data_IF_911745544111
#
_entry.id   IF_911745544111
#
_cell.length_a   1.000
_cell.length_b   1.000
_cell.length_c   1.000
_cell.angle_alpha   90.00
_cell.angle_beta   90.00
_cell.angle_gamma   90.00
#
_symmetry.space_group_name_H-M   'P 1'
#
loop_
_entity.id
_entity.type
_entity.pdbx_description
1 polymer ?
#
# COMPACT_ATOMS: atom_id res chain seq x y z
N UNK A 1 -9.69 3.12 -29.09
CA UNK A 1 -10.68 1.57 -28.62
C UNK A 1 -10.49 1.07 -30.28
N UNK A 2 -10.51 -0.59 -29.72
CA UNK A 2 -10.54 -1.35 -31.00
C UNK A 2 -11.97 -2.01 -30.80
N UNK A 3 -12.27 -1.95 -32.59
CA UNK A 3 -13.29 -2.87 -32.93
C UNK A 3 -12.83 -4.28 -33.19
N UNK A 4 -13.77 -5.38 -32.56
CA UNK A 4 -13.72 -7.18 -32.91
C UNK A 4 -15.22 -7.09 -33.55
N UNK A 5 -14.26 -7.92 -34.56
CA UNK A 5 -15.66 -8.46 -35.85
C UNK A 5 -14.92 -9.65 -36.13
N UNK A 6 -16.39 -10.90 -35.78
CA UNK A 6 -15.94 -12.15 -36.17
C UNK A 6 -15.87 -12.70 -37.84
N UNK A 7 -15.39 -13.68 -37.89
CA UNK A 7 -15.60 -14.65 -39.10
C UNK A 7 -16.49 -15.56 -38.67
N UNK A 8 -17.49 -16.24 -39.74
CA UNK A 8 -18.26 -17.20 -39.37
C UNK A 8 -17.37 -18.66 -39.81
N UNK A 9 -18.32 -19.29 -39.36
CA UNK A 9 -17.35 -20.79 -39.55
C UNK A 9 -17.59 -20.96 -40.94
N UNK A 10 -18.54 -20.58 -41.93
CA UNK A 10 -18.64 -20.54 -43.55
C UNK A 10 -17.58 -19.52 -43.90
N UNK A 11 -17.41 -18.35 -43.36
CA UNK A 11 -16.77 -17.29 -43.88
C UNK A 11 -14.86 -18.03 -43.88
N UNK A 12 -14.52 -18.94 -42.84
CA UNK A 12 -13.39 -19.26 -42.79
C UNK A 12 -12.35 -20.61 -43.50
N UNK A 13 -11.76 -20.05 -44.55
CA UNK A 13 -10.74 -20.99 -45.23
C UNK A 13 -10.02 -22.15 -44.18
N UNK A 14 -9.60 -23.17 -44.22
CA UNK A 14 -8.58 -23.98 -44.49
C UNK A 14 -7.56 -23.07 -44.65
N UNK A 15 -6.27 -23.44 -44.36
CA UNK A 15 -5.05 -22.36 -44.76
C UNK A 15 -5.30 -21.08 -44.31
N UNK A 16 -6.09 -20.02 -44.00
CA UNK A 16 -6.03 -19.06 -43.33
C UNK A 16 -5.74 -19.30 -42.10
N UNK A 17 -4.33 -18.35 -41.85
CA UNK A 17 -4.26 -17.77 -40.62
C UNK A 17 -3.89 -16.42 -40.32
N UNK A 18 -3.90 -16.45 -38.86
CA UNK A 18 -3.60 -14.76 -38.11
C UNK A 18 -2.27 -14.73 -37.54
N UNK A 19 -1.68 -14.16 -37.11
CA UNK A 19 -0.32 -14.17 -36.12
C UNK A 19 -0.50 -12.59 -35.44
N UNK A 20 -0.66 -12.77 -33.98
CA UNK A 20 -0.01 -11.44 -33.12
C UNK A 20 1.62 -11.81 -32.56
N UNK A 21 1.98 -10.63 -32.21
CA UNK A 21 2.94 -10.46 -31.67
C UNK A 21 2.77 -9.39 -30.48
N UNK A 22 3.27 -9.71 -28.98
CA UNK A 22 3.53 -8.76 -27.98
C UNK A 22 4.83 -8.93 -26.84
N UNK A 23 5.28 -7.72 -26.58
CA UNK A 23 6.67 -7.81 -25.54
C UNK A 23 5.84 -8.37 -24.33
N UNK A 24 6.36 -9.11 -23.66
CA UNK A 24 5.81 -9.02 -21.96
C UNK A 24 6.58 -8.04 -21.16
N UNK A 25 5.45 -7.47 -20.68
CA UNK A 25 5.73 -6.27 -19.84
C UNK A 25 6.15 -7.38 -18.12
N UNK A 26 6.62 -6.48 -17.51
CA UNK A 26 6.96 -6.76 -15.95
C UNK A 26 5.16 -7.69 -15.21
N UNK A 27 4.42 -6.18 -15.86
CA UNK A 27 2.89 -6.69 -15.07
C UNK A 27 2.31 -7.69 -15.98
N UNK A 28 2.61 -8.53 -17.15
CA UNK A 28 2.50 -9.50 -17.79
C UNK A 28 2.51 -10.82 -17.04
N UNK A 29 3.99 -10.80 -16.78
CA UNK A 29 4.40 -12.34 -16.34
C UNK A 29 3.92 -12.08 -15.15
N UNK A 30 3.65 -10.83 -14.41
CA UNK A 30 3.17 -10.98 -12.82
C UNK A 30 1.43 -11.97 -12.88
N UNK A 31 0.93 -11.13 -13.42
CA UNK A 31 -0.43 -11.34 -13.82
C UNK A 31 -0.68 -12.99 -14.60
N UNK A 32 0.20 -13.06 -15.35
CA UNK A 32 0.35 -14.56 -15.70
C UNK A 32 0.93 -15.49 -14.57
N UNK A 33 1.41 -15.14 -13.81
CA UNK A 33 1.68 -16.06 -12.63
C UNK A 33 1.15 -16.16 -12.00
N UNK A 34 0.37 -15.51 -11.25
CA UNK A 34 -0.61 -15.20 -10.71
C UNK A 34 -2.32 -16.19 -10.67
N UNK A 35 -2.28 -15.78 -11.95
CA UNK A 35 -3.46 -16.94 -12.65
C UNK A 35 -3.16 -17.88 -13.10
N UNK A 36 -1.91 -18.30 -13.00
CA UNK A 36 -1.49 -20.15 -13.45
C UNK A 36 -1.32 -20.06 -12.12
N UNK A 37 -1.30 -19.69 -10.55
CA UNK A 37 -1.21 -20.27 -9.56
C UNK A 37 0.34 -20.70 -9.34
N UNK A 38 1.66 -19.96 -10.16
CA UNK A 38 2.68 -20.36 -10.70
C UNK A 38 3.78 -19.98 -8.89
N UNK A 39 3.87 -19.99 -8.28
CA UNK A 39 4.79 -19.90 -6.82
C UNK A 39 6.21 -19.33 -7.14
N UNK A 40 6.58 -20.11 -8.38
CA UNK A 40 8.40 -19.66 -8.33
C UNK A 40 8.13 -18.44 -8.99
N UNK A 41 7.12 -17.79 -9.54
CA UNK A 41 7.13 -16.76 -10.26
C UNK A 41 7.27 -15.32 -9.14
N UNK A 42 7.11 -15.54 -8.29
CA UNK A 42 7.34 -14.47 -7.41
C UNK A 42 8.40 -14.75 -6.20
N UNK A 43 8.95 -15.77 -6.18
CA UNK A 43 10.47 -16.34 -5.76
C UNK A 43 11.70 -15.44 -6.01
N UNK A 44 11.28 -14.13 -5.69
CA UNK A 44 12.45 -13.48 -6.20
C UNK A 44 13.87 -13.69 -5.27
N UNK A 45 14.53 -14.58 -4.92
CA UNK A 45 15.63 -14.83 -3.47
C UNK A 45 16.79 -13.67 -3.79
N UNK A 46 16.53 -12.56 -3.12
CA UNK A 46 17.62 -11.47 -3.24
C UNK A 46 18.94 -11.58 -3.73
N UNK A 47 19.31 -12.96 -2.88
CA UNK A 47 20.70 -13.66 -3.42
C UNK A 47 21.31 -13.83 -4.48
N UNK A 48 20.59 -14.11 -5.41
CA UNK A 48 20.62 -14.64 -6.94
C UNK A 48 20.48 -13.94 -8.03
N UNK A 49 21.22 -13.27 -8.47
CA UNK A 49 20.85 -11.73 -9.40
C UNK A 49 20.62 -12.39 -10.67
N UNK A 50 20.33 -13.51 -10.94
CA UNK A 50 19.81 -14.69 -12.33
C UNK A 50 18.26 -14.74 -11.89
N UNK A 51 17.81 -14.95 -10.60
CA UNK A 51 16.66 -14.92 -10.35
C UNK A 51 15.80 -13.51 -11.20
N UNK A 52 15.51 -14.17 -12.41
CA UNK A 52 14.15 -13.07 -13.30
C UNK A 52 12.83 -13.35 -12.85
N UNK A 53 11.96 -12.72 -12.63
CA UNK A 53 10.55 -12.87 -12.53
C UNK A 53 10.37 -13.62 -14.35
N UNK A 54 9.62 -14.73 -13.88
CA UNK A 54 9.06 -15.94 -15.44
C UNK A 54 7.83 -16.13 -14.99
N UNK A 55 6.82 -16.78 -16.12
CA UNK A 55 5.89 -17.34 -15.98
C UNK A 55 6.08 -18.75 -17.18
N UNK A 56 5.77 -19.57 -16.51
CA UNK A 56 5.66 -21.13 -17.19
C UNK A 56 5.32 -20.89 -19.07
N UNK A 57 5.36 -21.33 -20.34
CA UNK A 57 5.55 -21.22 -21.38
C UNK A 57 3.81 -21.74 -21.19
N UNK A 58 3.32 -22.76 -20.42
CA UNK A 58 2.03 -22.63 -20.21
C UNK A 58 1.04 -21.05 -20.40
N UNK A 59 1.69 -20.22 -19.48
CA UNK A 59 0.74 -18.92 -20.04
C UNK A 59 0.72 -18.35 -20.95
N UNK A 60 1.55 -19.09 -21.92
CA UNK A 60 1.77 -17.91 -23.69
C UNK A 60 0.48 -18.81 -24.36
N UNK A 61 -0.56 -19.71 -23.79
CA UNK A 61 -1.91 -20.00 -24.18
C UNK A 61 -2.62 -18.70 -23.77
N UNK A 62 -2.61 -18.07 -23.27
CA UNK A 62 -3.43 -16.82 -23.20
C UNK A 62 -3.59 -15.98 -24.24
N UNK A 63 -2.28 -15.67 -24.83
CA UNK A 63 -1.72 -15.02 -26.35
C UNK A 63 -2.81 -15.55 -27.77
N UNK A 64 -2.61 -16.96 -27.54
CA UNK A 64 -3.62 -18.07 -28.67
C UNK A 64 -5.01 -18.07 -28.39
N UNK A 65 -5.45 -17.93 -27.20
CA UNK A 65 -6.77 -17.63 -27.13
C UNK A 65 -7.30 -16.40 -27.33
N UNK A 66 -6.40 -15.38 -26.73
CA UNK A 66 -7.00 -14.17 -27.40
C UNK A 66 -6.86 -13.90 -28.79
N UNK A 67 -6.33 -14.50 -29.59
CA UNK A 67 -5.87 -14.43 -31.02
C UNK A 67 -7.33 -14.98 -31.75
N UNK A 68 -7.34 -16.38 -30.91
CA UNK A 68 -8.79 -17.07 -31.55
C UNK A 68 -10.33 -16.58 -31.24
N UNK A 69 -10.06 -15.71 -29.87
CA UNK A 69 -11.60 -15.18 -29.16
C UNK A 69 -11.81 -13.84 -29.65
N UNK A 70 -10.60 -12.98 -30.19
CA UNK A 70 -10.51 -11.54 -31.22
C UNK A 70 -10.51 -11.61 -32.53
N UNK A 71 -9.82 -12.82 -32.75
CA UNK A 71 -9.55 -12.31 -34.67
C UNK A 71 -9.87 -12.96 -35.58
N UNK A 72 -9.42 -14.73 -35.06
CA UNK A 72 -9.81 -15.84 -35.98
C UNK A 72 -10.16 -17.05 -34.95
N UNK A 73 -11.70 -17.75 -35.20
CA UNK A 73 -13.23 -16.91 -35.85
C UNK A 73 -12.97 -15.35 -35.07
N UNK A 74 -12.72 -14.75 -33.86
CA UNK A 74 -13.19 -13.45 -33.26
C UNK A 74 -14.28 -13.91 -32.16
N UNK A 75 -15.20 -12.68 -32.22
CA UNK A 75 -16.45 -12.93 -30.92
C UNK A 75 -17.42 -13.87 -31.30
N UNK A 76 -17.74 -14.39 -30.11
CA UNK A 76 -19.16 -15.86 -30.18
C UNK A 76 -17.94 -17.14 -30.63
N UNK A 77 -16.89 -16.79 -30.48
CA UNK A 77 -15.84 -18.27 -30.85
C UNK A 77 -16.26 -18.89 -29.11
N UNK A 78 -16.23 -20.29 -29.02
CA UNK A 78 -15.93 -21.03 -27.97
C UNK A 78 -14.50 -22.31 -27.94
N UNK A 79 -13.38 -21.94 -27.28
CA UNK A 79 -12.75 -23.39 -27.20
C UNK A 79 -13.05 -24.34 -26.38
N UNK A 80 -13.24 -25.84 -27.54
CA UNK A 80 -14.04 -26.45 -26.83
C UNK A 80 -12.80 -27.94 -27.08
N UNK A 81 -11.61 -27.38 -27.44
CA UNK A 81 -10.74 -28.64 -26.59
C UNK A 81 -9.23 -27.95 -27.09
N UNK A 82 -8.24 -28.30 -26.38
CA UNK A 82 -7.08 -28.21 -26.85
C UNK A 82 -6.01 -29.40 -26.22
N UNK A 83 -4.48 -29.58 -27.49
CA UNK A 83 -3.76 -30.42 -27.43
C UNK A 83 -2.18 -29.87 -27.67
N UNK A 84 -1.74 -29.34 -26.71
CA UNK A 84 -0.82 -28.30 -26.61
C UNK A 84 0.35 -29.15 -25.73
N UNK A 85 1.64 -28.40 -26.50
CA UNK A 85 2.94 -29.30 -25.66
C UNK A 85 3.58 -27.59 -25.30
N UNK A 86 4.15 -27.95 -24.40
CA UNK A 86 4.96 -26.25 -23.62
C UNK A 86 6.29 -27.21 -23.38
N UNK A 87 6.52 -25.61 -23.43
CA UNK A 87 8.63 -25.78 -23.49
C UNK A 87 8.87 -24.76 -23.06
N UNK A 88 9.86 -24.51 -22.00
CA UNK A 88 10.13 -23.24 -21.43
C UNK A 88 9.80 -22.37 -20.57
N UNK A 89 9.90 -20.99 -20.73
CA UNK A 89 9.72 -19.94 -19.77
C UNK A 89 9.36 -18.93 -20.05
N UNK A 90 8.53 -17.83 -20.14
CA UNK A 90 8.53 -16.68 -20.07
C UNK A 90 9.22 -15.78 -19.54
N UNK A 91 10.01 -14.70 -20.05
CA UNK A 91 11.20 -13.97 -19.11
C UNK A 91 9.99 -12.59 -19.98
N UNK A 92 10.55 -10.95 -18.61
CA UNK A 92 10.22 -9.58 -18.98
C UNK A 92 11.12 -9.34 -20.10
N UNK A 93 10.40 -8.83 -21.24
CA UNK A 93 10.90 -8.35 -22.03
C UNK A 93 11.25 -9.41 -23.31
N UNK A 94 10.32 -10.54 -23.67
CA UNK A 94 10.46 -11.41 -24.30
C UNK A 94 9.70 -11.27 -25.08
N UNK A 95 9.72 -11.25 -26.43
CA UNK A 95 8.70 -10.91 -27.71
C UNK A 95 7.99 -12.20 -28.25
N UNK A 96 7.18 -12.03 -27.82
CA UNK A 96 6.43 -13.90 -28.25
C UNK A 96 5.19 -13.51 -29.07
N UNK A 97 5.81 -14.18 -30.44
CA UNK A 97 4.84 -14.58 -31.48
C UNK A 97 4.20 -15.41 -31.35
N UNK A 98 2.06 -15.39 -31.70
CA UNK A 98 1.59 -16.34 -31.66
C UNK A 98 0.54 -16.50 -32.92
N UNK A 99 0.61 -17.64 -33.69
CA UNK A 99 0.37 -17.67 -34.61
C UNK A 99 -0.89 -18.66 -34.51
N UNK A 100 -1.78 -18.94 -35.67
CA UNK A 100 -2.93 -20.31 -35.26
C UNK A 100 -3.28 -20.03 -37.17
N UNK A 101 -3.76 -21.07 -37.61
CA UNK A 101 -3.99 -21.48 -38.61
C UNK A 101 -5.14 -23.00 -39.14
N UNK A 102 -6.10 -22.59 -40.23
CA UNK A 102 -7.37 -23.16 -40.02
C UNK A 102 -7.07 -24.51 -40.61
N UNK A 103 -6.96 -25.63 -40.04
CA UNK A 103 -6.30 -26.91 -40.86
C UNK A 103 -7.67 -28.08 -41.14
N UNK A 104 -8.13 -27.98 -40.53
CA UNK A 104 -9.69 -29.56 -40.57
C UNK A 104 -11.02 -28.27 -39.96
N UNK A 105 -11.91 -28.72 -40.93
CA UNK A 105 -13.53 -28.39 -40.18
C UNK A 105 -14.69 -29.33 -40.21
N UNK A 106 -14.87 -29.40 -39.01
CA UNK A 106 -16.31 -30.39 -38.72
C UNK A 106 -17.49 -29.70 -38.95
N UNK A 107 -18.01 -30.31 -39.63
CA UNK A 107 -20.13 -29.77 -39.85
C UNK A 107 -20.55 -30.12 -38.87
N UNK A 108 -20.21 -30.87 -37.35
CA UNK A 108 -21.10 -30.88 -36.19
C UNK A 108 -20.27 -30.11 -35.38
N UNK A 109 -20.92 -29.67 -35.08
CA UNK A 109 -20.87 -28.58 -34.05
C UNK A 109 -20.01 -27.08 -34.70
N UNK A 110 -19.69 -27.19 -35.88
CA UNK A 110 -19.37 -26.00 -36.39
C UNK A 110 -18.12 -25.41 -36.04
N UNK A 111 -17.19 -26.97 -35.77
CA UNK A 111 -16.20 -26.90 -35.16
C UNK A 111 -14.72 -26.94 -36.26
N UNK A 112 -13.85 -26.32 -35.61
CA UNK A 112 -12.70 -25.91 -36.91
C UNK A 112 -11.26 -26.63 -35.74
N UNK A 113 -10.39 -27.10 -36.46
CA UNK A 113 -9.40 -27.25 -36.11
C UNK A 113 -7.83 -26.37 -36.42
N UNK A 114 -7.63 -25.64 -35.10
CA UNK A 114 -6.64 -24.52 -35.62
C UNK A 114 -5.19 -24.97 -34.91
N UNK A 115 -3.93 -25.10 -36.24
CA UNK A 115 -2.81 -25.39 -35.16
C UNK A 115 -2.29 -23.91 -34.91
N UNK A 116 -2.06 -24.15 -34.04
CA UNK A 116 -1.52 -23.10 -33.25
C UNK A 116 0.18 -22.98 -32.62
N UNK A 117 0.97 -22.11 -33.19
CA UNK A 117 2.54 -22.12 -32.75
C UNK A 117 2.55 -20.60 -31.76
N UNK A 118 3.38 -20.89 -30.75
CA UNK A 118 3.73 -19.22 -30.37
C UNK A 118 5.17 -20.00 -29.71
N UNK A 119 6.59 -18.49 -30.71
CA UNK A 119 7.38 -18.83 -29.91
C UNK A 119 8.17 -17.47 -29.76
N UNK A 120 9.17 -16.99 -29.21
CA UNK A 120 9.84 -16.04 -28.80
C UNK A 120 10.77 -15.37 -29.60
N UNK A 121 11.41 -14.32 -29.31
CA UNK A 121 12.29 -13.32 -30.13
C UNK A 121 13.39 -14.31 -30.77
N UNK A 122 13.79 -15.06 -30.09
CA UNK A 122 14.67 -15.96 -30.00
C UNK A 122 14.74 -17.20 -31.35
N UNK A 123 13.17 -17.55 -31.47
CA UNK A 123 12.46 -18.39 -32.29
C UNK A 123 12.25 -20.04 -31.74
N UNK A 124 12.77 -19.93 -29.92
CA UNK A 124 12.38 -21.04 -29.37
C UNK A 124 10.90 -21.25 -29.34
N UNK A 125 10.26 -22.31 -29.59
CA UNK A 125 8.91 -22.96 -29.04
C UNK A 125 8.52 -22.92 -27.86
N UNK A 126 7.36 -21.69 -27.53
CA UNK A 126 6.70 -22.08 -25.81
C UNK A 126 5.63 -22.87 -25.82
N UNK A 127 4.72 -22.90 -26.97
CA UNK A 127 3.30 -23.59 -27.13
C UNK A 127 3.26 -24.31 -28.90
N UNK A 128 3.19 -25.24 -28.83
CA UNK A 128 2.84 -26.36 -29.94
C UNK A 128 1.68 -27.26 -30.18
N UNK A 129 0.37 -27.01 -31.03
CA UNK A 129 -0.32 -28.28 -31.03
C UNK A 129 -1.35 -27.17 -31.97
N UNK A 130 -2.80 -28.37 -31.35
CA UNK A 130 -4.04 -28.01 -31.77
C UNK A 130 -5.07 -27.23 -31.09
N UNK A 131 -5.89 -26.11 -30.90
CA UNK A 131 -6.73 -25.81 -30.87
C UNK A 131 -8.09 -26.27 -31.53
N UNK A 132 -9.03 -26.80 -31.08
CA UNK A 132 -10.37 -27.19 -31.35
C UNK A 132 -11.42 -25.95 -30.89
N UNK A 133 -11.96 -25.31 -31.80
CA UNK A 133 -12.79 -24.06 -31.57
C UNK A 133 -13.87 -24.38 -32.45
N UNK A 134 -14.88 -24.28 -31.73
CA UNK A 134 -16.80 -24.05 -32.12
C UNK A 134 -16.88 -22.85 -32.92
N UNK A 135 -16.97 -22.07 -33.98
CA UNK A 135 -16.80 -21.03 -34.50
C UNK A 135 -18.60 -20.55 -34.73
N UNK A 136 -18.64 -19.11 -34.68
CA UNK A 136 -20.25 -18.91 -34.74
C UNK A 136 -20.42 -18.68 -36.22
N UNK A 137 -22.26 -18.88 -35.82
CA UNK A 137 -22.36 -19.35 -37.39
C UNK A 137 -22.48 -17.34 -37.87
N UNK A 138 -23.10 -17.31 -37.06
CA UNK A 138 -23.44 -15.62 -37.13
C UNK A 138 -22.28 -14.68 -36.77
N UNK A 139 -22.64 -13.49 -37.56
CA UNK A 139 -21.63 -12.31 -37.55
C UNK A 139 -21.85 -11.60 -36.67
N UNK A 140 -20.81 -11.10 -35.60
CA UNK A 140 -20.78 -10.62 -34.39
C UNK A 140 -19.75 -9.18 -34.47
N UNK A 141 -20.36 -8.15 -33.88
CA UNK A 141 -19.41 -6.92 -33.99
C UNK A 141 -19.52 -6.06 -32.49
N UNK A 142 -18.10 -6.31 -32.09
CA UNK A 142 -18.20 -5.36 -30.38
C UNK A 142 -17.55 -4.07 -31.18
N UNK A 143 -18.05 -2.44 -30.34
CA UNK A 143 -17.80 -1.77 -30.57
C UNK A 143 -17.12 -0.85 -29.07
N UNK A 144 -16.33 0.18 -29.33
CA UNK A 144 -15.25 0.73 -28.11
C UNK A 144 -15.80 -0.27 -26.44
N UNK A 145 -15.33 -1.34 -26.85
CA UNK A 145 -15.09 -2.15 -26.17
C UNK A 145 -13.87 -1.50 -24.41
N UNK A 146 -14.43 -1.16 -23.34
CA UNK A 146 -13.60 -0.39 -22.29
C UNK A 146 -13.01 -2.06 -21.56
N UNK A 147 -11.93 -2.66 -22.16
CA UNK A 147 -11.12 -3.79 -21.34
C UNK A 147 -10.87 -3.29 -19.48
N UNK A 148 -11.41 -3.88 -18.70
CA UNK A 148 -10.60 -4.30 -17.29
C UNK A 148 -9.35 -4.13 -17.49
N UNK A 149 -8.56 -3.25 -16.68
CA UNK A 149 -7.40 -2.71 -16.06
C UNK A 149 -6.90 -3.96 -14.64
N UNK A 150 -5.94 -4.55 -14.80
CA UNK A 150 -5.59 -5.46 -13.99
C UNK A 150 -4.50 -4.25 -12.68
N UNK A 151 -4.48 -3.40 -11.65
CA UNK A 151 -3.68 -3.14 -11.13
C UNK A 151 -3.10 -4.26 -9.46
N UNK A 152 -1.43 -4.58 -10.19
CA UNK A 152 -1.16 -5.10 -9.48
C UNK A 152 -0.38 -4.94 -8.31
N UNK A 153 -0.56 -5.05 -7.22
CA UNK A 153 -0.04 -4.49 -5.53
C UNK A 153 1.48 -5.52 -5.87
N UNK A 154 2.46 -4.25 -5.58
CA UNK A 154 3.73 -4.78 -5.89
C UNK A 154 4.23 -4.73 -4.24
N UNK A 155 3.73 -4.27 -3.51
CA UNK A 155 4.85 -3.47 -1.83
C UNK A 155 3.62 -4.10 -1.07
N UNK A 156 4.36 -4.96 -0.06
CA UNK A 156 4.10 -5.25 0.93
C UNK A 156 4.78 -4.62 2.23
N UNK A 157 4.96 -3.72 2.23
CA UNK A 157 5.53 -2.40 2.96
C UNK A 157 5.30 -2.56 4.68
N UNK A 158 4.70 -2.85 5.04
CA UNK A 158 3.87 -3.90 6.28
C UNK A 158 4.53 -4.85 6.64
N UNK A 159 4.47 -5.87 5.38
CA UNK A 159 4.97 -7.15 6.02
C UNK A 159 6.69 -6.92 6.14
N UNK A 160 6.87 -6.25 5.54
CA UNK A 160 8.51 -6.07 5.84
C UNK A 160 8.98 -5.29 7.43
N UNK A 161 7.84 -4.46 7.95
CA UNK A 161 7.89 -3.94 8.89
C UNK A 161 7.37 -5.26 9.97
N UNK A 162 6.65 -5.78 9.88
CA UNK A 162 6.36 -6.95 10.24
C UNK A 162 7.22 -7.94 10.72
N UNK A 163 8.25 -8.45 9.87
CA UNK A 163 9.66 -8.87 9.87
C UNK A 163 10.17 -8.52 11.01
N UNK A 164 10.51 -7.48 11.02
CA UNK A 164 11.32 -6.63 11.92
C UNK A 164 11.11 -6.50 13.21
N UNK A 165 9.72 -6.63 13.34
CA UNK A 165 9.09 -6.72 14.83
C UNK A 165 8.77 -7.79 15.51
N UNK A 166 9.46 -9.04 14.59
CA UNK A 166 9.92 -10.63 15.11
C UNK A 166 11.03 -10.61 16.17
N UNK A 167 11.98 -9.66 15.87
CA UNK A 167 13.15 -9.54 16.38
C UNK A 167 13.37 -8.90 17.49
N UNK A 168 11.94 -8.47 17.80
CA UNK A 168 11.92 -7.40 19.37
C UNK A 168 10.91 -7.78 19.95
N UNK A 169 10.90 -7.85 21.49
CA UNK A 169 10.15 -7.60 22.80
C UNK A 169 8.44 -6.99 22.45
N UNK A 170 7.69 -7.46 22.51
CA UNK A 170 6.24 -6.98 22.40
C UNK A 170 6.35 -5.62 23.91
N UNK A 171 5.70 -4.48 23.25
CA UNK A 171 5.32 -3.28 24.07
C UNK A 171 4.33 -3.44 24.84
N UNK A 172 4.66 -3.40 26.13
CA UNK A 172 3.13 -2.79 27.01
C UNK A 172 2.30 -1.42 26.56
N UNK A 173 1.18 -2.10 26.17
CA UNK A 173 0.27 -0.59 25.43
C UNK A 173 -1.07 -0.55 26.29
N UNK A 174 -1.44 1.07 27.03
CA UNK A 174 -2.19 0.73 27.29
C UNK A 174 -3.65 1.24 26.05
N UNK A 175 -4.18 0.17 26.26
CA UNK A 175 -5.32 0.46 25.40
C UNK A 175 -6.68 1.37 25.85
N UNK A 176 -7.01 2.20 25.41
CA UNK A 176 -7.70 3.52 26.07
C UNK A 176 -9.42 3.57 25.67
N UNK A 177 -9.93 2.77 26.30
CA UNK A 177 -11.54 2.43 26.60
C UNK A 177 -11.96 2.00 25.22
N UNK A 178 -11.68 0.30 25.58
CA UNK A 178 -11.57 -0.97 24.23
C UNK A 178 -13.76 -1.02 24.55
N UNK A 179 -13.89 -0.51 24.43
CA UNK A 179 -16.06 -0.94 24.85
C UNK A 179 -16.64 -1.06 23.62
N UNK A 180 -15.39 -1.24 22.52
CA UNK A 180 -16.22 -1.90 21.16
C UNK A 180 -15.71 -3.16 20.24
N UNK A 181 -16.19 -3.56 19.44
CA UNK A 181 -15.59 -5.15 19.16
C UNK A 181 -14.55 -4.83 18.09
N UNK A 182 -14.19 -3.66 17.35
CA UNK A 182 -13.31 -3.66 16.75
C UNK A 182 -11.90 -2.77 17.38
N UNK A 183 -12.09 -2.04 18.32
CA UNK A 183 -11.03 -1.53 18.98
C UNK A 183 -10.46 -2.87 20.15
N UNK A 184 -11.46 -3.70 20.85
CA UNK A 184 -11.18 -4.96 21.46
C UNK A 184 -10.44 -5.97 20.94
N UNK A 185 -11.15 -6.08 19.90
CA UNK A 185 -10.58 -7.25 18.43
C UNK A 185 -8.96 -7.05 18.25
N UNK A 186 -9.10 -5.36 17.64
CA UNK A 186 -7.67 -5.38 17.43
C UNK A 186 -6.65 -5.26 18.02
N UNK A 187 -6.46 -4.60 19.18
CA UNK A 187 -6.04 -5.13 20.83
C UNK A 187 -5.51 -6.11 20.92
N UNK A 188 -6.44 -7.03 20.86
CA UNK A 188 -6.13 -8.47 21.27
C UNK A 188 -5.40 -9.19 20.26
N UNK A 189 -5.33 -8.69 18.64
CA UNK A 189 -4.98 -9.43 17.48
C UNK A 189 -3.07 -9.28 17.53
N UNK A 190 -3.10 -7.89 17.88
CA UNK A 190 -1.98 -6.96 18.00
C UNK A 190 -1.09 -7.89 19.35
N UNK A 191 -1.54 -8.24 20.11
CA UNK A 191 -0.89 -9.19 21.51
C UNK A 191 -0.55 -10.67 20.80
N UNK A 192 -1.60 -11.11 20.16
CA UNK A 192 -1.85 -12.45 19.58
C UNK A 192 -0.46 -12.31 18.59
N UNK A 193 -0.41 -11.25 18.19
CA UNK A 193 0.86 -11.23 16.99
C UNK A 193 2.27 -10.60 17.62
N UNK A 194 2.54 -11.29 19.14
CA UNK A 194 3.32 -10.47 19.91
C UNK A 194 3.84 -8.97 19.31
N UNK A 195 2.95 -8.04 18.89
CA UNK A 195 3.42 -6.64 18.55
C UNK A 195 3.34 -5.69 20.73
N UNK A 196 2.04 -6.10 20.81
CA UNK A 196 2.12 -5.39 21.98
C UNK A 196 1.63 -6.31 23.12
N UNK A 197 2.00 -5.96 24.43
CA UNK A 197 1.39 -6.30 25.74
C UNK A 197 0.36 -5.81 26.65
N UNK A 198 -1.03 -6.33 26.06
CA UNK A 198 -2.26 -4.46 25.66
C UNK A 198 -2.56 -4.58 28.23
N UNK A 199 -2.66 -3.35 27.85
CA UNK A 199 -3.69 -2.87 29.41
C UNK A 199 -4.47 -2.42 28.95
N UNK A 200 -6.20 -3.06 29.65
CA UNK A 200 -6.89 -2.58 28.58
C UNK A 200 -7.59 -1.64 30.37
N UNK A 201 -7.73 -0.30 29.68
CA UNK A 201 -8.26 1.05 30.66
C UNK A 201 -9.92 1.27 30.23
N UNK A 202 -10.46 1.02 31.08
CA UNK A 202 -12.02 1.01 31.02
C UNK A 202 -12.82 0.69 31.49
N UNK A 203 -14.33 0.98 31.68
CA UNK A 203 -15.52 0.24 32.33
C UNK A 203 -15.23 -0.98 32.07
N UNK A 204 -14.96 -1.70 32.80
CA UNK A 204 -14.98 -3.00 33.30
C UNK A 204 -16.29 -3.67 32.62
N UNK A 205 -17.19 -3.58 33.58
CA UNK A 205 -18.02 -4.19 32.83
C UNK A 205 -18.32 -4.35 31.23
N UNK A 206 -18.02 -3.03 30.55
CA UNK A 206 -18.41 -2.80 29.11
C UNK A 206 -17.26 -3.99 28.43
N UNK A 207 -16.38 -3.71 28.74
CA UNK A 207 -14.78 -4.79 28.09
C UNK A 207 -15.18 -5.92 28.37
N UNK A 208 -15.94 -6.60 29.26
CA UNK A 208 -16.25 -7.77 29.73
C UNK A 208 -17.16 -8.24 28.61
N UNK A 209 -17.98 -7.21 29.05
CA UNK A 209 -19.69 -7.39 27.86
C UNK A 209 -19.06 -8.06 26.32
N UNK A 210 -18.44 -6.87 25.97
CA UNK A 210 -18.04 -6.75 24.19
C UNK A 210 -17.01 -8.14 23.92
N UNK A 211 -16.29 -8.21 25.06
CA UNK A 211 -15.21 -9.90 25.25
C UNK A 211 -15.80 -10.90 24.99
N UNK A 212 -17.07 -11.38 26.10
CA UNK A 212 -18.60 -12.53 25.93
C UNK A 212 -19.18 -12.14 24.68
N UNK A 213 -19.21 -11.23 23.84
CA UNK A 213 -20.23 -11.12 22.97
C UNK A 213 -19.33 -11.71 21.06
N UNK A 214 -18.11 -11.08 21.82
CA UNK A 214 -17.25 -11.60 20.54
C UNK A 214 -16.63 -12.66 20.81
N UNK A 215 -16.64 -13.67 21.48
CA UNK A 215 -15.91 -14.44 21.98
C UNK A 215 -14.29 -14.64 21.85
N UNK A 216 -13.79 -13.75 22.41
CA UNK A 216 -12.25 -13.01 22.73
C UNK A 216 -12.38 -13.16 24.44
N UNK A 217 -11.34 -14.16 24.34
CA UNK A 217 -10.32 -14.60 25.50
C UNK A 217 -9.38 -13.43 26.41
N UNK A 218 -10.11 -12.66 27.07
CA UNK A 218 -8.80 -10.88 27.90
C UNK A 218 -8.44 -11.68 29.10
N UNK A 219 -8.99 -12.94 29.51
CA UNK A 219 -8.38 -13.56 30.78
C UNK A 219 -6.50 -13.03 30.71
N UNK A 220 -5.74 -13.22 30.17
CA UNK A 220 -4.19 -13.09 29.90
C UNK A 220 -3.98 -11.81 30.45
N UNK A 221 -4.79 -10.57 29.86
CA UNK A 221 -4.61 -9.25 30.07
C UNK A 221 -4.74 -8.53 31.25
N UNK A 222 -4.30 -7.64 31.59
CA UNK A 222 -4.96 -6.72 33.38
C UNK A 222 -6.29 -5.85 32.34
N UNK A 223 -7.04 -5.77 33.61
CA UNK A 223 -8.01 -4.86 33.04
C UNK A 223 -7.88 -3.68 34.12
N UNK A 224 -8.02 -2.48 33.93
CA UNK A 224 -7.92 -1.40 34.81
C UNK A 224 -9.13 -0.70 35.03
N UNK A 225 -10.10 -0.92 36.12
CA UNK A 225 -11.57 -0.15 35.83
C UNK A 225 -11.30 1.34 36.81
N UNK A 226 -12.27 1.82 35.21
CA UNK A 226 -12.89 3.39 35.67
C UNK A 226 -13.91 3.47 35.04
N UNK A 227 -14.43 4.57 35.61
CA UNK A 227 -16.27 4.67 35.48
C UNK A 227 -16.70 5.30 34.14
N UNK A 228 -15.35 5.63 32.94
CA UNK A 228 -15.78 6.64 31.91
C UNK A 228 -14.69 6.79 30.78
N UNK A 229 -14.75 7.35 29.84
CA UNK A 229 -13.73 7.16 28.55
C UNK A 229 -12.79 8.47 29.26
N UNK A 230 -13.00 9.98 29.36
CA UNK A 230 -12.25 10.42 30.20
C UNK A 230 -11.07 9.79 31.09
N UNK A 231 -11.72 9.00 32.27
CA UNK A 231 -10.88 8.55 33.25
C UNK A 231 -10.16 7.52 32.85
N UNK A 232 -10.52 6.62 31.89
CA UNK A 232 -9.59 5.85 31.07
C UNK A 232 -8.19 6.40 30.51
N UNK A 233 -8.79 7.47 29.83
CA UNK A 233 -7.89 8.83 29.11
C UNK A 233 -6.51 9.16 30.11
N UNK A 234 -7.39 9.69 31.07
CA UNK A 234 -6.54 10.46 32.64
C UNK A 234 -5.58 9.26 33.11
N UNK A 235 -6.29 8.08 33.22
CA UNK A 235 -5.39 6.50 33.69
C UNK A 235 -4.40 6.40 33.22
N UNK A 236 -4.34 6.24 31.69
CA UNK A 236 -3.37 6.20 30.68
C UNK A 236 -2.47 6.65 30.72
N UNK A 237 -2.17 8.17 30.56
CA UNK A 237 -1.44 8.90 30.91
C UNK A 237 -0.85 8.76 32.18
N UNK A 238 -1.22 8.80 33.58
CA UNK A 238 -1.03 8.30 34.28
C UNK A 238 0.17 7.63 34.33
N UNK A 239 -0.71 6.15 34.04
CA UNK A 239 0.39 4.73 34.33
C UNK A 239 1.23 5.39 32.90
N UNK A 240 1.75 5.85 32.07
CA UNK A 240 2.64 6.39 31.18
C UNK A 240 3.62 6.49 31.48
N UNK A 241 3.29 7.62 32.19
CA UNK A 241 4.21 9.14 33.07
C UNK A 241 4.99 8.15 34.42
N UNK A 242 4.32 7.41 34.61
CA UNK A 242 4.57 6.31 35.87
C UNK A 242 5.82 4.76 35.24
N UNK A 243 5.66 5.10 34.00
CA UNK A 243 6.71 3.76 33.22
C UNK A 243 5.82 2.85 33.30
N UNK A 244 4.65 2.70 33.67
CA UNK A 244 3.79 1.25 34.33
C UNK A 244 3.47 0.86 32.50
N UNK A 245 2.80 1.66 31.42
CA UNK A 245 3.29 1.18 30.38
C UNK A 245 4.14 2.29 29.16
N UNK A 246 4.79 1.63 28.27
CA UNK A 246 5.44 2.55 27.09
C UNK A 246 4.65 2.98 25.95
N UNK A 247 3.43 2.66 25.56
CA UNK A 247 2.69 3.34 24.32
C UNK A 247 1.37 3.23 25.13
N UNK A 248 0.31 4.23 24.43
CA UNK A 248 -1.08 4.58 24.38
C UNK A 248 -1.45 3.76 22.88
N UNK A 249 -2.82 2.85 23.03
CA UNK A 249 -3.85 3.11 21.87
C UNK A 249 -5.14 3.39 21.84
N UNK A 250 -5.41 4.29 21.22
CA UNK A 250 -7.26 4.86 21.11
C UNK A 250 -7.38 3.51 21.19
N UNK A 251 -8.58 3.26 21.79
CA UNK A 251 -10.02 2.50 21.71
C UNK A 251 -11.31 2.95 20.96
N UNK A 252 -12.56 2.85 21.42
CA UNK A 252 -13.55 3.28 21.32
C UNK A 252 -13.95 4.86 21.38
N UNK A 253 -12.96 5.75 22.20
CA UNK A 253 -13.50 7.31 22.88
C UNK A 253 -13.41 7.83 21.53
N UNK A 254 -13.53 9.35 21.71
CA UNK A 254 -13.38 10.39 20.89
C UNK A 254 -11.95 10.77 20.43
N UNK A 255 -11.18 11.38 19.45
CA UNK A 255 -9.66 11.48 19.56
C UNK A 255 -9.46 12.70 20.37
N UNK A 256 -10.55 13.58 20.49
CA UNK A 256 -10.42 14.84 21.46
C UNK A 256 -10.41 14.52 23.02
N UNK A 257 -11.01 13.19 23.44
CA UNK A 257 -10.90 12.88 24.63
C UNK A 257 -9.56 12.51 25.48
N UNK A 258 -8.83 11.74 24.20
CA UNK A 258 -7.85 11.19 24.55
C UNK A 258 -6.46 12.30 24.67
N UNK A 259 -6.54 13.29 23.57
CA UNK A 259 -5.98 14.51 23.52
C UNK A 259 -5.93 15.06 24.40
N UNK A 260 -7.41 15.71 24.81
CA UNK A 260 -7.49 17.03 26.28
C UNK A 260 -6.34 15.87 27.37
N UNK A 261 -6.55 14.47 27.44
CA UNK A 261 -5.83 14.42 28.79
C UNK A 261 -3.95 14.18 28.25
N UNK A 262 -3.40 13.74 26.55
CA UNK A 262 -1.98 13.55 26.27
C UNK A 262 -1.49 15.15 26.15
N UNK A 263 -2.27 16.22 26.15
CA UNK A 263 -1.65 17.39 25.47
C UNK A 263 -1.28 18.40 26.64
N UNK A 264 -2.02 18.49 28.00
CA UNK A 264 -1.49 19.05 29.13
C UNK A 264 0.07 19.25 29.57
N UNK A 265 0.74 20.18 29.64
CA UNK A 265 2.12 20.47 29.86
C UNK A 265 2.65 20.01 31.43
N UNK A 266 1.40 20.23 32.30
CA UNK A 266 1.21 19.99 33.77
C UNK A 266 1.58 18.26 33.82
N UNK A 267 0.38 17.40 33.46
CA UNK A 267 0.21 16.41 33.50
C UNK A 267 0.12 15.55 32.45
N UNK A 268 0.23 15.86 31.29
CA UNK A 268 0.39 15.67 30.27
C UNK A 268 1.62 14.50 29.83
N UNK A 269 1.52 13.97 28.51
CA UNK A 269 2.49 13.55 27.94
C UNK A 269 3.09 14.56 26.56
N UNK A 270 3.15 15.68 26.28
CA UNK A 270 3.81 16.71 25.92
C UNK A 270 5.13 16.92 26.15
N UNK A 271 5.94 16.83 24.66
CA UNK A 271 7.40 17.59 24.96
C UNK A 271 7.30 18.96 24.26
N UNK A 272 8.86 19.47 24.50
CA UNK A 272 9.10 20.30 23.98
C UNK A 272 8.33 20.51 22.67
N UNK A 273 8.61 19.83 21.28
CA UNK A 273 8.14 19.20 20.29
C UNK A 273 6.57 19.53 19.84
N UNK A 274 6.06 19.64 18.95
CA UNK A 274 4.80 20.07 18.93
C UNK A 274 3.91 18.27 18.70
N UNK A 275 3.08 18.41 18.87
CA UNK A 275 2.23 16.53 19.20
C UNK A 275 1.71 16.98 17.42
N UNK A 276 2.19 15.68 17.07
CA UNK A 276 2.31 15.44 15.54
C UNK A 276 1.37 14.11 15.11
N UNK A 277 1.17 13.68 14.03
CA UNK A 277 0.22 12.84 13.50
C UNK A 277 0.73 12.06 12.18
N UNK A 278 1.38 11.08 12.09
CA UNK A 278 1.31 10.70 10.54
C UNK A 278 0.56 9.61 10.05
N UNK A 279 0.26 9.60 8.99
CA UNK A 279 -0.38 8.29 8.37
C UNK A 279 0.88 8.08 7.30
N UNK A 280 1.29 6.49 7.86
CA UNK A 280 1.90 5.66 6.94
C UNK A 280 1.41 4.73 6.06
N UNK A 281 1.70 4.67 4.87
CA UNK A 281 0.54 4.28 3.54
C UNK A 281 1.44 3.51 2.78
N UNK A 282 1.00 2.18 2.41
CA UNK A 282 1.26 1.34 1.63
C UNK A 282 0.49 1.41 0.67
N UNK A 283 0.97 2.13 -0.45
CA UNK A 283 0.30 2.41 -1.51
C UNK A 283 0.52 1.59 -2.77
N UNK A 284 -0.71 0.11 -3.32
CA UNK A 284 -0.55 -0.48 -4.20
C UNK A 284 0.59 0.30 -5.59
N UNK A 285 0.66 1.37 -6.03
CA UNK A 285 0.97 2.15 -7.34
C UNK A 285 1.91 2.96 -7.05
N UNK A 286 2.45 2.61 -5.56
CA UNK A 286 3.91 3.60 -5.34
C UNK A 286 5.01 2.71 -4.84
N UNK A 287 6.17 2.55 -5.05
CA UNK A 287 6.79 1.51 -4.98
C UNK A 287 7.91 1.55 -3.46
N UNK A 288 6.91 1.96 -2.43
CA UNK A 288 7.68 2.75 -0.86
C UNK A 288 6.64 3.15 -0.41
N UNK A 289 6.76 2.55 1.42
CA UNK A 289 5.91 3.63 2.14
C UNK A 289 6.22 5.10 2.07
N UNK A 290 4.82 5.36 1.89
CA UNK A 290 4.83 6.87 1.59
C UNK A 290 4.11 7.87 2.58
N UNK A 291 4.52 8.77 3.63
CA UNK A 291 4.06 9.04 5.17
C UNK A 291 3.39 10.50 4.70
N UNK A 292 1.81 10.95 5.26
CA UNK A 292 1.17 12.04 4.99
C UNK A 292 1.10 12.45 6.56
N UNK A 293 1.71 13.59 6.64
CA UNK A 293 1.68 14.04 8.04
C UNK A 293 1.29 15.90 7.77
N UNK A 294 0.78 16.67 8.66
CA UNK A 294 -0.19 16.54 9.58
C UNK A 294 -1.76 16.30 9.00
N UNK A 295 -2.80 15.00 9.67
CA UNK A 295 -3.45 14.84 8.91
C UNK A 295 -4.53 14.78 10.10
N UNK A 296 -4.33 14.95 11.41
CA UNK A 296 -5.24 14.61 12.09
C UNK A 296 -5.37 15.56 13.95
N UNK A 297 -3.99 15.71 13.95
CA UNK A 297 -4.06 16.69 15.14
C UNK A 297 -3.91 18.48 14.76
N UNK A 298 -3.49 18.73 13.38
CA UNK A 298 -2.59 20.31 14.06
C UNK A 298 -3.93 20.96 12.78
N UNK A 299 -4.61 21.72 12.97
CA UNK A 299 -5.46 22.34 12.51
C UNK A 299 -5.58 22.89 10.99
N UNK A 300 -4.68 24.18 11.67
CA UNK A 300 -3.84 25.16 10.67
C UNK A 300 -2.59 25.22 11.49
N UNK A 301 -1.09 24.46 11.09
CA UNK A 301 0.12 24.74 11.97
C UNK A 301 0.40 26.31 11.18
N UNK A 302 1.25 26.60 11.93
CA UNK A 302 2.00 27.58 11.53
C UNK A 302 3.56 27.46 11.39
N UNK A 303 4.01 28.15 10.77
CA UNK A 303 5.40 27.75 10.30
C UNK A 303 6.45 27.20 11.47
N UNK A 304 6.67 27.37 12.44
CA UNK A 304 7.16 26.90 13.70
C UNK A 304 6.85 25.65 13.79
N UNK A 305 5.36 25.31 13.66
CA UNK A 305 4.63 24.09 14.14
C UNK A 305 4.89 22.96 13.06
N UNK A 306 5.12 23.62 11.76
CA UNK A 306 5.39 22.87 10.38
C UNK A 306 7.09 22.20 10.61
N UNK A 307 7.57 23.01 10.84
CA UNK A 307 8.98 22.45 11.86
C UNK A 307 9.01 21.61 12.49
N UNK A 308 8.49 21.43 13.71
CA UNK A 308 8.50 20.44 14.68
C UNK A 308 7.86 19.13 13.93
N UNK A 309 6.48 19.43 13.59
CA UNK A 309 6.02 18.05 12.18
C UNK A 309 6.69 17.41 11.28
N UNK A 310 7.58 18.43 10.44
CA UNK A 310 8.78 17.74 9.76
C UNK A 310 10.06 17.17 10.52
N UNK A 311 10.09 17.55 11.46
CA UNK A 311 11.22 16.84 12.51
C UNK A 311 10.65 15.71 13.22
N UNK A 312 9.41 15.30 13.57
CA UNK A 312 9.15 14.42 14.06
C UNK A 312 8.83 13.25 12.95
N UNK A 313 8.77 13.81 11.45
CA UNK A 313 8.44 12.40 10.52
C UNK A 313 9.11 12.23 9.75
N UNK A 314 10.29 12.98 9.83
CA UNK A 314 12.00 12.59 9.02
C UNK A 314 12.25 11.42 10.62
N UNK A 315 12.00 11.40 11.97
CA UNK A 315 12.75 10.86 12.93
C UNK A 315 11.69 9.89 12.70
N UNK A 316 10.72 9.70 12.68
CA UNK A 316 9.94 8.02 11.94
C UNK A 316 10.16 7.67 11.13
N UNK A 317 10.72 8.11 9.97
CA UNK A 317 11.47 7.60 8.57
C UNK A 317 12.41 6.91 8.82
N UNK A 318 13.24 7.22 9.82
CA UNK A 318 14.45 6.72 10.03
C UNK A 318 14.32 5.42 10.87
N UNK A 319 13.13 5.83 12.11
CA UNK A 319 12.86 4.49 12.62
C UNK A 319 12.48 2.75 11.51
N UNK A 320 11.75 3.77 10.81
CA UNK A 320 11.35 2.85 9.73
C UNK A 320 12.43 2.27 8.35
N UNK A 321 13.55 2.89 8.94
CA UNK A 321 14.91 2.30 8.44
C UNK A 321 15.16 3.59 6.92
N UNK A 322 14.67 4.67 6.80
CA UNK A 322 14.58 5.14 5.41
C UNK A 322 15.72 6.24 5.76
N UNK A 323 17.59 6.14 5.48
CA UNK A 323 18.27 7.02 6.11
C UNK A 323 18.58 8.66 5.62
N UNK A 324 17.28 8.35 4.98
CA UNK A 324 17.75 9.37 3.83
C UNK A 324 16.60 10.55 3.42
N UNK A 325 15.26 10.56 4.20
CA UNK A 325 14.33 10.84 3.66
C UNK A 325 13.85 11.79 3.39
N UNK A 326 12.98 11.95 1.88
CA UNK A 326 12.93 13.18 1.27
C UNK A 326 11.19 13.99 1.63
N UNK A 327 11.28 14.66 2.22
CA UNK A 327 10.11 15.51 2.53
C UNK A 327 9.66 16.71 1.11
N UNK A 328 8.51 16.22 1.08
CA UNK A 328 7.97 17.56 -0.17
C UNK A 328 7.03 17.97 0.84
N UNK A 329 7.40 19.17 1.14
CA UNK A 329 6.27 20.44 1.55
C UNK A 329 5.11 20.73 0.09
N UNK A 330 3.69 20.56 0.11
CA UNK A 330 3.03 20.40 -0.51
C UNK A 330 2.69 21.87 -0.35
N UNK A 331 2.05 21.66 -1.55
CA UNK A 331 1.12 23.07 -1.94
C UNK A 331 0.30 23.14 -3.37
N UNK A 332 -0.51 24.18 -3.76
CA UNK A 332 -0.89 23.89 -5.13
C UNK A 332 -0.43 23.93 -6.04
N UNK A 333 0.54 24.37 -5.73
CA UNK A 333 1.43 24.86 -7.34
C UNK A 333 3.31 24.98 -6.48
N UNK A 334 4.17 24.95 -7.45
CA UNK A 334 5.39 25.20 -7.30
C UNK A 334 6.26 26.65 -7.12
N UNK A 335 5.83 27.13 -8.02
CA UNK A 335 6.28 28.70 -7.51
C UNK A 335 6.12 28.92 -6.73
N UNK A 336 6.83 29.95 -5.62
CA UNK A 336 6.48 30.73 -4.60
C UNK A 336 5.70 31.94 -5.16
N UNK A 337 4.63 31.58 -4.19
CA UNK A 337 3.40 32.72 -4.27
C UNK A 337 2.67 33.33 -3.37
N UNK A 338 2.80 34.76 -2.77
CA UNK A 338 2.81 35.30 -1.43
C UNK A 338 1.31 35.32 -1.15
N UNK A 339 0.41 35.31 -2.50
CA UNK A 339 -1.66 34.62 -2.09
C UNK A 339 -1.49 33.50 -1.64
N UNK A 340 -0.89 32.52 -1.66
CA UNK A 340 -0.09 30.93 -1.38
C UNK A 340 0.56 30.60 -0.34
N UNK A 341 0.02 30.78 1.25
CA UNK A 341 0.85 31.33 1.96
C UNK A 341 1.54 29.59 2.37
N UNK A 342 1.26 28.39 1.98
CA UNK A 342 1.76 27.27 2.32
C UNK A 342 3.05 27.14 1.18
N UNK A 343 3.40 28.07 0.20
CA UNK A 343 4.09 28.60 -0.78
C UNK A 343 5.35 29.06 0.12
N UNK A 344 5.00 30.08 0.97
CA UNK A 344 5.88 30.76 2.09
C UNK A 344 6.69 29.73 2.76
N UNK A 345 5.93 28.80 3.98
CA UNK A 345 6.02 28.44 4.75
C UNK A 345 7.11 27.23 3.95
N UNK A 346 6.88 26.31 2.87
CA UNK A 346 7.57 25.43 2.20
C UNK A 346 9.33 26.09 1.93
N UNK A 347 9.03 27.25 1.28
CA UNK A 347 10.40 28.41 0.56
C UNK A 347 11.04 28.15 2.26
N UNK A 348 10.09 28.84 3.38
CA UNK A 348 10.93 29.01 4.61
C UNK A 348 11.43 27.57 5.72
N UNK A 349 10.79 26.41 5.42
CA UNK A 349 11.30 25.24 5.89
C UNK A 349 12.53 24.40 5.18
N UNK A 350 12.59 24.31 4.00
CA UNK A 350 13.90 24.30 3.36
C UNK A 350 15.02 25.21 3.43
N UNK A 351 14.79 26.49 3.78
CA UNK A 351 15.80 27.36 4.09
C UNK A 351 16.08 26.66 5.58
N UNK A 352 15.09 26.41 6.88
CA UNK A 352 15.79 25.92 7.88
C UNK A 352 16.14 24.39 8.13
N UNK A 353 15.91 23.84 6.67
CA UNK A 353 16.68 23.02 6.94
C UNK A 353 18.08 23.34 6.52
N UNK A 354 18.70 23.42 5.09
CA UNK A 354 19.35 24.31 4.86
C UNK A 354 20.50 24.84 5.86
N UNK A 355 19.80 25.67 6.75
CA UNK A 355 20.50 26.37 8.17
C UNK A 355 20.57 25.37 9.25
N UNK A 356 20.31 23.88 9.48
CA UNK A 356 20.36 22.80 10.52
C UNK A 356 19.30 23.25 11.64
N UNK A 357 18.46 23.96 11.70
CA UNK A 357 17.21 23.90 12.22
C UNK A 357 16.57 22.82 11.91
N UNK A 358 16.37 21.68 10.65
CA UNK A 358 15.65 20.84 10.48
C UNK A 358 16.71 20.18 10.27
N UNK A 359 17.06 18.77 10.78
CA UNK A 359 17.51 17.96 10.53
C UNK A 359 17.31 16.31 10.19
N UNK A 360 18.36 15.17 9.04
CA UNK A 360 18.35 14.13 9.04
C UNK A 360 17.72 13.87 7.81
N UNK A 361 16.62 14.87 6.88
CA UNK A 361 16.05 14.62 5.94
C UNK A 361 16.56 15.81 4.55
N UNK A 362 16.28 15.34 3.21
CA UNK A 362 16.21 16.90 2.35
C UNK A 362 14.74 17.09 2.46
N UNK A 363 14.68 18.33 2.14
CA UNK A 363 13.54 18.91 2.10
C UNK A 363 13.64 19.92 0.86
N UNK A 364 12.56 19.68 -0.05
CA UNK A 364 12.36 20.28 -1.15
C UNK A 364 10.34 21.16 -0.83
N UNK A 365 10.20 21.53 -1.56
CA UNK A 365 8.78 22.39 -2.03
C UNK A 365 9.32 24.06 -2.09
N UNK A 366 7.62 24.42 -2.54
CA UNK A 366 6.68 23.70 -2.74
C UNK A 366 6.33 23.24 -3.80
N UNK A 367 5.51 22.24 -3.44
CA UNK A 367 5.39 21.02 -4.52
C UNK A 367 3.92 20.94 -4.55
N UNK A 368 3.21 20.61 -5.56
CA UNK A 368 2.12 19.89 -6.41
C UNK A 368 2.27 18.14 -5.80
N UNK A 369 0.86 17.56 -4.96
CA UNK A 369 1.05 16.41 -5.20
C UNK A 369 1.83 15.41 -5.98
N UNK A 370 1.11 15.59 -7.65
CA UNK A 370 1.30 14.93 -8.73
C UNK A 370 2.95 15.12 -9.24
N UNK A 371 3.49 16.21 -8.49
CA UNK A 371 5.23 16.24 -8.94
C UNK A 371 6.15 15.77 -7.64
N UNK A 372 5.45 15.69 -6.12
CA UNK A 372 6.26 14.84 -5.06
C UNK A 372 6.41 13.60 -5.43
N UNK A 373 4.96 12.73 -6.02
CA UNK A 373 4.73 11.76 -6.06
C UNK A 373 5.26 10.75 -7.44
N UNK A 374 5.12 11.51 -8.66
CA UNK A 374 5.51 11.04 -9.65
C UNK A 374 6.67 11.66 -10.35
N UNK A 375 7.69 10.99 -11.01
CA UNK A 375 8.62 11.60 -12.11
C UNK A 375 8.68 12.25 -13.16
N UNK A 376 7.65 10.88 -13.76
CA UNK A 376 7.13 11.89 -15.39
C UNK A 376 6.62 13.22 -15.08
N UNK A 377 5.85 13.23 -14.36
CA UNK A 377 4.97 14.68 -14.18
C UNK A 377 5.73 16.03 -13.33
N UNK A 378 7.15 15.58 -12.46
CA UNK A 378 8.11 16.60 -12.59
C UNK A 378 8.79 16.92 -13.52
N UNK A 379 9.58 15.66 -13.88
CA UNK A 379 10.08 16.39 -15.71
C UNK A 379 9.36 16.70 -16.57
N UNK A 380 8.14 16.61 -17.12
CA UNK A 380 7.13 17.70 -17.63
C UNK A 380 7.51 18.56 -17.48
N UNK A 381 6.86 19.43 -15.93
CA UNK A 381 7.13 20.58 -15.53
C UNK A 381 8.38 21.01 -15.46
N UNK A 382 9.45 20.34 -15.72
CA UNK A 382 11.12 20.68 -15.54
C UNK A 382 11.68 21.21 -14.21
N UNK A 383 11.10 19.90 -13.53
CA UNK A 383 11.13 20.70 -11.92
C UNK A 383 12.72 20.23 -11.69
N UNK A 384 13.67 20.43 -11.03
CA UNK A 384 14.99 19.75 -10.85
C UNK A 384 15.18 19.70 -9.31
N UNK A 385 14.73 18.52 -8.51
CA UNK A 385 14.66 18.31 -7.41
C UNK A 385 15.23 16.96 -6.62
N UNK A 386 15.61 16.64 -5.93
CA UNK A 386 16.15 15.18 -5.55
C UNK A 386 14.96 14.26 -4.79
N UNK A 387 13.74 15.32 -4.35
CA UNK A 387 12.51 14.73 -3.66
C UNK A 387 11.37 15.00 -4.61
N UNK A 388 11.57 15.72 -5.74
CA UNK A 388 9.93 15.20 -7.11
C UNK A 388 9.95 14.37 -7.59
N UNK A 389 8.87 13.47 -6.99
CA UNK A 389 8.80 12.33 -7.70
C UNK A 389 8.81 11.25 -7.08
N UNK A 390 9.47 11.16 -6.17
CA UNK A 390 9.95 10.63 -5.03
C UNK A 390 10.21 10.24 -3.91
N UNK A 391 9.15 11.36 -3.21
CA UNK A 391 9.04 12.00 -1.72
C UNK A 391 8.40 10.70 -1.22
N UNK A 392 9.52 10.67 0.54
CA UNK A 392 8.88 9.39 1.25
C UNK A 392 8.14 10.41 2.19
N UNK A 393 7.71 11.31 2.97
CA UNK A 393 7.11 12.31 3.17
C UNK A 393 6.45 13.20 2.31
N UNK A 394 4.76 13.46 2.72
CA UNK A 394 4.08 14.74 2.37
C UNK A 394 4.04 15.63 3.79
N UNK A 395 4.32 16.14 3.40
CA UNK A 395 4.24 17.62 4.74
C UNK A 395 2.94 18.27 3.59
N UNK A 396 2.00 17.95 4.35
CA UNK A 396 0.67 19.00 4.14
C UNK A 396 0.54 20.67 4.50
N UNK A 397 -0.37 21.32 3.63
CA UNK A 397 -0.60 22.62 4.15
C UNK A 397 -1.62 22.85 5.67
N UNK A 398 -2.17 21.87 5.81
CA UNK A 398 -3.25 21.82 7.00
C UNK A 398 -3.71 20.55 7.18
N UNK A 399 -4.68 20.09 7.96
CA UNK A 399 -5.78 18.95 7.96
C UNK A 399 -6.38 18.75 7.30
N UNK A 400 -6.96 19.57 6.74
CA UNK A 400 -8.07 19.44 5.55
C UNK A 400 -7.20 18.63 4.55
N UNK A 401 -6.07 18.84 3.78
CA UNK A 401 -5.24 18.53 2.82
C UNK A 401 -4.78 17.59 3.41
N UNK A 402 -4.46 17.06 4.75
CA UNK A 402 -3.96 15.84 5.47
C UNK A 402 -4.65 14.62 4.96
N UNK A 403 -5.97 14.78 5.73
CA UNK A 403 -6.64 14.00 6.10
C UNK A 403 -7.64 13.18 4.50
N UNK A 404 -7.97 14.20 3.48
CA UNK A 404 -8.42 14.23 2.23
C UNK A 404 -7.57 13.69 1.20
N UNK A 405 -5.96 13.70 1.36
CA UNK A 405 -5.16 12.91 0.84
C UNK A 405 -4.82 12.06 1.73
N UNK A 406 -4.78 11.18 2.38
CA UNK A 406 -4.86 9.89 3.58
C UNK A 406 -5.83 8.82 3.20
N UNK A 407 -7.34 9.88 3.09
CA UNK A 407 -8.16 8.95 2.76
C UNK A 407 -8.78 8.45 1.23
N UNK A 408 -8.46 9.47 0.50
CA UNK A 408 -8.28 8.97 -0.67
C UNK A 408 -7.10 7.85 -0.92
N UNK A 409 -6.19 7.90 -0.86
CA UNK A 409 -4.72 6.92 -0.90
C UNK A 409 -5.91 5.68 -0.54
N UNK A 410 -6.44 5.57 1.28
CA UNK A 410 -7.15 4.65 1.69
C UNK A 410 -8.02 4.02 0.78
N UNK A 411 -9.14 4.79 0.49
CA UNK A 411 -10.23 4.46 0.04
C UNK A 411 -10.43 4.32 -1.82
N UNK A 412 -9.85 5.22 -2.42
CA UNK A 412 -9.63 5.13 -3.81
C UNK A 412 -8.61 4.36 -4.60
N UNK A 413 -7.17 4.39 -3.60
CA UNK A 413 -6.22 3.94 -3.91
C UNK A 413 -5.67 2.50 -3.32
N UNK A 414 -6.52 2.34 -2.54
CA UNK A 414 -6.37 0.50 -1.80
C UNK A 414 -5.47 0.81 -1.09
N UNK A 415 -4.59 1.99 -0.30
CA UNK A 415 -3.50 1.66 0.24
C UNK A 415 -3.89 1.02 1.95
N UNK A 416 -3.67 0.49 2.26
CA UNK A 416 -3.07 0.01 3.89
C UNK A 416 -2.72 1.11 4.62
N UNK A 417 -2.92 1.58 5.68
CA UNK A 417 -3.10 3.10 6.27
C UNK A 417 -2.34 2.30 8.08
N UNK A 418 -1.61 3.00 8.60
CA UNK A 418 -1.04 3.01 10.12
C UNK A 418 -1.03 4.12 10.29
N UNK A 419 -1.24 4.47 11.46
CA UNK A 419 -1.64 5.76 12.16
C UNK A 419 -1.18 6.10 13.49
N UNK A 420 0.08 7.11 13.99
CA UNK A 420 0.85 7.19 14.72
C UNK A 420 1.04 8.51 15.23
N UNK A 421 0.77 9.07 16.63
CA UNK A 421 1.10 10.25 16.92
C UNK A 421 2.36 10.39 17.23
N UNK A 422 3.33 11.31 17.43
CA UNK A 422 4.56 11.54 17.77
C UNK A 422 5.21 12.97 18.49
N UNK A 423 5.91 13.58 18.59
CA UNK A 423 5.85 14.74 19.97
C UNK A 423 5.80 14.31 21.48
N UNK A 424 5.06 13.32 21.58
CA UNK A 424 4.90 13.02 22.89
C UNK A 424 5.96 12.08 23.70
N UNK A 425 5.94 11.45 25.21
CA UNK A 425 6.51 10.97 25.55
C UNK A 425 6.71 9.66 25.20
N UNK A 426 5.61 9.23 24.94
CA UNK A 426 5.12 7.99 24.31
C UNK A 426 4.39 8.04 23.26
N UNK A 427 4.89 7.29 22.22
CA UNK A 427 3.70 6.49 21.04
C UNK A 427 2.94 6.39 21.41
N UNK A 428 1.81 7.16 20.42
CA UNK A 428 0.22 6.81 20.61
C UNK A 428 -0.46 6.56 19.31
N UNK A 429 -1.00 5.10 19.01
CA UNK A 429 -1.69 4.65 17.97
C UNK A 429 -3.14 5.85 18.05
N UNK A 430 -3.58 5.82 16.80
CA UNK A 430 -4.83 6.84 16.85
C UNK A 430 -5.13 6.13 15.78
N UNK A 431 -6.14 4.74 15.93
CA UNK A 431 -6.97 4.30 14.91
C UNK A 431 -8.78 5.18 14.76
N UNK A 432 -8.80 4.97 13.55
CA UNK A 432 -9.92 5.36 12.81
C UNK A 432 -11.19 4.46 13.48
N UNK A 433 -12.36 4.56 13.56
CA UNK A 433 -13.45 3.50 13.61
C UNK A 433 -13.54 2.96 12.54
N UNK A 434 -13.92 3.47 11.68
CA UNK A 434 -14.01 2.91 10.14
C UNK A 434 -12.46 2.12 9.91
N UNK A 435 -11.21 2.17 10.61
CA UNK A 435 -9.95 1.27 10.28
C UNK A 435 -10.13 -0.15 10.53
N UNK A 436 -10.05 -0.84 9.49
CA UNK A 436 -9.87 -2.95 9.45
C UNK A 436 -8.78 -3.29 10.40
N UNK A 437 -8.91 -4.31 10.75
CA UNK A 437 -7.62 -5.15 11.56
C UNK A 437 -6.34 -4.77 11.41
N UNK A 438 -6.04 -5.23 10.02
CA UNK A 438 -4.89 -4.83 8.84
C UNK A 438 -4.06 -3.63 9.15
N UNK A 439 -4.59 -2.21 9.16
CA UNK A 439 -4.54 -1.24 9.97
C UNK A 439 -4.32 -1.22 11.14
N UNK A 440 -4.89 -1.43 12.40
CA UNK A 440 -4.46 -1.58 13.86
C UNK A 440 -3.40 -2.86 14.22
N UNK A 441 -3.11 -3.22 12.98
CA UNK A 441 -1.91 -4.11 12.95
C UNK A 441 -0.72 -3.63 12.71
N UNK A 442 -0.84 -2.60 11.59
CA UNK A 442 0.28 -2.03 11.02
C UNK A 442 0.36 -1.13 12.01
N UNK A 443 -0.35 0.07 12.25
CA UNK A 443 -0.24 0.79 13.46
C UNK A 443 0.43 0.57 14.55
N UNK A 444 0.10 -0.61 15.35
CA UNK A 444 1.25 -1.36 16.53
C UNK A 444 2.72 -1.44 15.95
N UNK A 445 2.74 -2.30 14.28
CA UNK A 445 4.18 -2.81 14.36
C UNK A 445 4.55 -1.20 13.96
N UNK A 446 4.60 -0.39 13.72
CA UNK A 446 4.99 1.12 13.78
C UNK A 446 5.22 1.55 14.96
N UNK A 447 4.06 1.19 15.90
CA UNK A 447 4.28 2.10 17.81
C UNK A 447 5.55 0.73 18.26
N UNK A 448 5.83 -0.31 18.06
CA UNK A 448 6.36 -1.35 18.54
C UNK A 448 8.11 -0.44 17.82
N UNK A 449 8.30 -0.48 16.60
CA UNK A 449 9.49 -0.10 16.31
C UNK A 449 9.76 1.23 16.91
N UNK A 450 9.02 2.22 16.75
CA UNK A 450 9.10 3.83 17.66
C UNK A 450 9.32 3.34 19.00
N UNK A 451 8.59 2.42 20.17
CA UNK A 451 8.96 2.06 20.96
C UNK A 451 10.55 1.82 21.38
N UNK A 452 10.93 1.13 20.62
CA UNK A 452 12.00 0.48 20.57
C UNK A 452 12.94 1.60 20.16
N UNK A 453 13.12 1.97 19.42
CA UNK A 453 14.25 2.99 18.88
C UNK A 453 14.39 4.30 19.97
N UNK A 454 13.10 4.34 20.54
CA UNK A 454 13.26 5.50 22.07
C UNK A 454 14.21 4.88 23.33
N UNK A 455 13.98 3.31 23.36
CA UNK A 455 14.79 2.59 24.47
C UNK A 455 15.89 3.07 24.51
N UNK A 456 16.51 2.70 22.98
CA UNK A 456 17.82 2.57 22.31
C UNK A 456 18.54 3.93 22.89
N UNK A 457 17.86 4.81 22.27
CA UNK A 457 18.14 6.53 22.42
C UNK A 457 18.56 6.80 23.79
N UNK A 458 17.73 6.34 24.95
CA UNK A 458 17.90 6.47 26.58
C UNK A 458 18.91 5.79 26.87
N UNK A 459 19.35 4.47 26.71
CA UNK A 459 20.29 3.85 27.04
C UNK A 459 21.63 4.07 26.14
N UNK A 460 21.53 4.36 25.04
CA UNK A 460 22.85 4.99 24.08
C UNK A 460 22.62 6.71 23.87
N UNK A 461 22.42 7.67 24.46
CA UNK A 461 22.12 9.34 24.42
C UNK A 461 22.97 9.49 22.71
N UNK A 462 22.48 10.04 22.15
CA UNK A 462 23.63 10.96 21.15
C UNK A 462 24.33 11.77 21.82
N UNK A 463 25.96 11.38 21.22
CA UNK A 463 26.84 12.31 21.95
C UNK A 463 26.88 13.75 21.72
#
# INVERSE_FOLDING_TARGET
MSDFTNRTYDEIAIGQSETTTRTLTATDIEALALAAGDVDGYHLDDKNPDDRPSAQAAAAIAMIAGLLNRRLPGPGSSIVGTHFKYSGVCYIGDTLTATVTARVKHKQGHRIEFEALCTNQHGETLVDGVATIAAPTERISYKDLATPQLILRRNDGFGKLMKRCDLLPAVTCAIVHPCDAASLGGAIEAARANLIVPVLIGPEAKIRAVARAEGIDISPYQVVSVEHSHAAAMKAVEMTRAGHVEALMKGSLHTDELMAAVVPSATGLRTARRISHVFVLDVPTYPRLLMVTDAAINIYPDLEVKADICQNAIELAHVLGIAKPKVAVLSAVETINPKIPSTLDAAALCKMADRGQIIGGIIDGPLAFDNAISVEAARTKKIVSAVAGVADILLVPDLEAGNMVAKQLQYLAGADAAGIVLGTRAPIVLTSRADGVRSRLASTAVLKLVAHDRRNRLLTPPA
#
